data_IF_211727909537
#
_entry.id   IF_211727909537
#
_cell.length_a   1.000
_cell.length_b   1.000
_cell.length_c   1.000
_cell.angle_alpha   90.00
_cell.angle_beta   90.00
_cell.angle_gamma   90.00
#
_symmetry.space_group_name_H-M   'P 1'
#
loop_
_entity.id
_entity.type
_entity.pdbx_description
1 polymer ?
#
# COMPACT_ATOMS: atom_id res chain seq x y z
N UNK A 1 3.04 5.72 33.24
CA UNK A 1 1.94 6.05 32.30
C UNK A 1 2.47 5.27 30.94
N UNK A 2 0.50 4.38 30.93
CA UNK A 2 0.40 3.92 29.79
C UNK A 2 0.86 4.99 28.45
N UNK A 3 1.56 4.62 27.30
CA UNK A 3 1.56 5.66 25.98
C UNK A 3 0.54 4.94 25.17
N UNK A 4 -0.13 6.41 25.08
CA UNK A 4 -1.45 5.72 23.86
C UNK A 4 -0.64 5.10 22.32
N UNK A 5 -1.83 4.32 21.95
CA UNK A 5 -0.94 2.72 20.88
C UNK A 5 -1.17 4.47 20.05
N UNK A 6 -0.28 4.26 19.53
CA UNK A 6 0.50 5.18 18.46
C UNK A 6 -0.72 4.66 16.64
N UNK A 7 -0.76 5.59 16.38
CA UNK A 7 -1.92 4.72 15.15
C UNK A 7 -1.01 3.97 14.09
N UNK A 8 -0.90 2.60 14.39
CA UNK A 8 -0.79 1.91 13.21
C UNK A 8 -0.76 2.27 11.45
N UNK A 9 0.50 2.76 11.40
CA UNK A 9 0.53 3.50 9.70
C UNK A 9 0.10 2.01 8.93
N UNK A 10 -0.48 2.54 7.60
CA UNK A 10 -1.03 1.52 6.47
C UNK A 10 0.21 0.72 6.20
N UNK A 11 0.21 -0.45 5.35
CA UNK A 11 1.38 -1.79 5.06
C UNK A 11 1.98 -0.58 4.02
N UNK A 12 3.36 -0.56 4.07
CA UNK A 12 4.30 -0.02 3.25
C UNK A 12 4.29 1.30 3.77
N UNK A 13 4.08 2.39 4.08
CA UNK A 13 3.95 4.12 4.78
C UNK A 13 4.50 3.78 6.24
N UNK A 14 5.79 4.66 6.06
CA UNK A 14 6.16 4.94 7.12
C UNK A 14 6.43 5.76 8.13
N UNK A 15 5.76 7.09 7.12
CA UNK A 15 5.05 8.23 7.64
C UNK A 15 4.02 8.70 6.96
N UNK A 16 3.24 9.86 7.21
CA UNK A 16 2.08 10.34 6.46
C UNK A 16 2.05 11.77 6.85
N UNK A 17 2.62 12.80 5.28
CA UNK A 17 2.65 13.97 5.42
C UNK A 17 1.50 14.97 4.60
N UNK A 18 0.77 15.84 5.19
CA UNK A 18 -0.71 16.37 4.00
C UNK A 18 0.31 16.93 3.21
N UNK A 19 0.11 16.67 2.00
CA UNK A 19 0.05 17.17 0.44
C UNK A 19 -0.16 18.96 0.36
N UNK A 20 0.64 19.96 0.35
CA UNK A 20 0.10 21.00 0.19
C UNK A 20 0.72 22.00 -1.18
N UNK A 21 0.22 22.55 -1.83
CA UNK A 21 1.08 23.44 -2.91
C UNK A 21 1.99 24.78 -2.07
N UNK A 22 2.01 25.50 -0.51
CA UNK A 22 3.00 26.22 -0.09
C UNK A 22 4.44 25.60 -0.01
N UNK A 23 4.31 24.24 0.41
CA UNK A 23 5.83 23.43 0.71
C UNK A 23 6.38 22.28 -0.41
N UNK A 24 5.37 21.92 -1.12
CA UNK A 24 5.25 20.95 -2.17
C UNK A 24 5.43 21.35 -3.31
N UNK A 25 5.04 22.37 -3.61
CA UNK A 25 4.25 22.76 -4.85
C UNK A 25 5.48 22.48 -6.11
N UNK A 26 6.90 22.18 -5.66
CA UNK A 26 8.29 22.18 -5.92
C UNK A 26 8.45 21.02 -6.46
N UNK A 27 7.65 19.90 -5.71
CA UNK A 27 7.90 18.49 -5.51
C UNK A 27 7.57 17.72 -6.54
N UNK A 28 8.04 16.96 -7.81
CA UNK A 28 8.10 15.85 -8.34
C UNK A 28 8.08 14.62 -8.29
N UNK A 29 6.99 13.53 -8.64
CA UNK A 29 6.85 11.83 -8.91
C UNK A 29 8.29 11.55 -8.51
N UNK A 30 8.97 10.51 -8.17
CA UNK A 30 10.08 10.01 -9.12
C UNK A 30 9.31 8.92 -10.04
N UNK A 31 9.71 8.61 -11.05
CA UNK A 31 9.25 7.29 -11.86
C UNK A 31 10.19 6.22 -10.59
N UNK A 32 9.24 5.14 -10.05
CA UNK A 32 9.35 4.26 -9.45
C UNK A 32 9.75 2.62 -10.23
N UNK A 33 11.11 2.31 -10.46
CA UNK A 33 11.47 1.49 -11.28
C UNK A 33 11.48 0.80 -10.52
N UNK A 34 11.53 0.33 -9.38
CA UNK A 34 12.06 -0.34 -8.40
C UNK A 34 10.12 -0.84 -7.39
N UNK A 35 9.94 -2.13 -7.50
CA UNK A 35 8.90 -2.22 -6.16
C UNK A 35 9.41 -2.84 -5.14
N UNK A 36 11.03 -2.38 -4.68
CA UNK A 36 11.51 -2.98 -3.52
C UNK A 36 10.67 -3.23 -1.97
N UNK A 37 9.70 -2.02 -2.04
CA UNK A 37 8.97 -1.69 -1.03
C UNK A 37 8.13 -3.23 -0.80
N UNK A 38 7.57 -4.20 -2.15
CA UNK A 38 6.93 -5.22 -2.11
C UNK A 38 7.89 -6.21 -1.78
N UNK A 39 8.70 -6.18 -1.44
CA UNK A 39 9.79 -7.60 -1.68
C UNK A 39 9.37 -8.89 -0.47
N UNK A 40 9.16 -8.21 0.93
CA UNK A 40 8.90 -8.78 2.24
C UNK A 40 7.15 -8.70 2.49
N UNK A 41 6.43 -8.47 1.14
CA UNK A 41 4.94 -8.74 1.61
C UNK A 41 4.39 -9.66 0.87
N UNK A 42 3.61 -10.31 1.58
CA UNK A 42 3.46 -11.40 1.08
C UNK A 42 1.69 -11.34 0.70
N UNK A 43 1.02 -10.66 0.82
CA UNK A 43 -0.11 -10.61 0.90
C UNK A 43 -0.55 -8.80 1.29
N UNK A 44 -1.52 -8.05 -0.12
CA UNK A 44 -1.99 -7.07 -0.14
C UNK A 44 -3.20 -6.43 -0.15
N UNK A 45 -4.15 -5.77 0.16
CA UNK A 45 -5.35 -5.72 0.61
C UNK A 45 -6.09 -5.36 -1.24
N UNK A 46 -6.80 -5.75 -1.47
CA UNK A 46 -7.98 -5.65 -3.00
C UNK A 46 -9.21 -5.34 -2.44
N UNK A 47 -9.38 -4.83 -3.40
CA UNK A 47 -11.12 -3.81 -3.39
C UNK A 47 -11.67 -4.91 -4.24
N UNK A 48 -12.92 -5.21 -4.02
CA UNK A 48 -14.17 -5.82 -4.81
C UNK A 48 -14.23 -5.65 -6.53
N UNK A 49 -13.70 -4.85 -6.91
CA UNK A 49 -13.86 -3.85 -7.62
C UNK A 49 -12.61 -4.10 -8.78
N UNK A 50 -11.53 -4.91 -7.69
CA UNK A 50 -10.29 -5.38 -8.82
C UNK A 50 -10.16 -6.98 -9.15
N UNK A 51 -11.46 -7.50 -8.43
CA UNK A 51 -11.05 -9.45 -7.99
C UNK A 51 -10.81 -10.37 -9.68
N UNK A 52 -11.81 -9.24 -10.76
CA UNK A 52 -12.24 -9.57 -11.95
C UNK A 52 -10.49 -9.90 -12.94
N UNK A 53 -9.66 -8.64 -12.34
CA UNK A 53 -8.68 -8.43 -12.93
C UNK A 53 -7.32 -9.28 -12.27
N UNK A 54 -7.41 -8.52 -10.86
CA UNK A 54 -6.51 -9.36 -9.83
C UNK A 54 -6.45 -11.04 -9.95
N UNK A 55 -7.56 -11.91 -10.08
CA UNK A 55 -7.69 -13.17 -9.99
C UNK A 55 -6.72 -14.28 -11.06
N UNK A 56 -6.47 -13.07 -12.20
CA UNK A 56 -5.75 -13.82 -13.18
C UNK A 56 -4.24 -13.83 -12.83
N UNK A 57 -3.56 -13.73 -12.04
CA UNK A 57 -2.59 -13.25 -11.39
C UNK A 57 -2.39 -14.02 -10.07
N UNK A 58 -3.31 -13.74 -9.36
CA UNK A 58 -3.28 -14.15 -7.90
C UNK A 58 -4.19 -15.30 -7.11
N UNK A 59 -3.95 -15.61 -6.47
CA UNK A 59 -5.24 -16.43 -5.37
C UNK A 59 -5.61 -14.78 -4.64
N UNK A 60 -7.23 -15.08 -4.48
CA UNK A 60 -7.83 -14.15 -3.63
C UNK A 60 -8.14 -14.65 -2.29
N UNK A 61 -7.41 -13.91 -1.41
CA UNK A 61 -7.75 -14.87 -0.13
C UNK A 61 -8.69 -13.49 0.90
N UNK A 62 -9.22 -13.96 2.18
CA UNK A 62 -9.60 -13.24 3.06
C UNK A 62 -9.06 -13.42 4.44
N UNK A 63 -8.73 -12.45 4.61
CA UNK A 63 -8.51 -12.43 6.35
C UNK A 63 -9.26 -13.04 7.17
N UNK A 64 -8.53 -13.53 8.21
CA UNK A 64 -9.67 -14.28 9.43
C UNK A 64 -10.06 -12.81 10.46
N UNK A 65 -11.34 -12.95 11.27
CA UNK A 65 -11.72 -12.01 12.23
C UNK A 65 -13.22 -11.62 11.56
N UNK A 66 -13.82 -10.69 12.53
CA UNK A 66 -15.10 -10.04 11.81
C UNK A 66 -14.77 -8.97 11.09
N UNK A 67 -14.30 -8.51 10.59
CA UNK A 67 -14.31 -7.75 9.37
C UNK A 67 -13.41 -8.38 7.99
N UNK A 68 -13.51 -9.51 7.70
CA UNK A 68 -12.31 -10.56 7.00
C UNK A 68 -12.04 -9.23 5.63
N UNK A 69 -11.03 -8.67 4.99
CA UNK A 69 -10.48 -7.88 4.43
C UNK A 69 -10.37 -8.88 2.80
N UNK A 70 -10.50 -8.70 1.67
CA UNK A 70 -10.09 -9.30 0.89
C UNK A 70 -8.45 -8.98 0.59
N UNK A 71 -7.48 -10.39 0.24
CA UNK A 71 -6.30 -9.97 -0.02
C UNK A 71 -5.36 -10.37 -1.38
N UNK A 72 -4.66 -9.93 -2.26
CA UNK A 72 -4.28 -10.59 -3.28
C UNK A 72 -2.75 -11.27 -2.39
N UNK A 73 -2.77 -12.62 -2.46
CA UNK A 73 -1.42 -13.36 -2.45
C UNK A 73 -0.85 -13.46 -3.39
N UNK A 74 0.42 -12.57 -2.63
CA UNK A 74 1.83 -12.65 -3.65
C UNK A 74 2.88 -13.63 -3.05
N UNK A 75 2.67 -14.33 -2.40
CA UNK A 75 3.76 -15.47 -1.42
C UNK A 75 2.92 -16.03 -0.82
N UNK A 76 3.59 -17.52 -0.72
CA UNK A 76 2.42 -18.42 0.31
C UNK A 76 3.59 -18.43 1.63
N UNK A 77 4.58 -17.61 1.80
CA UNK A 77 5.46 -17.36 2.93
C UNK A 77 5.54 -16.10 4.05
N UNK A 78 5.32 -15.87 5.06
CA UNK A 78 5.10 -14.41 5.74
C UNK A 78 6.60 -14.20 5.39
N UNK A 79 6.75 -12.74 4.66
CA UNK A 79 7.57 -12.13 4.05
C UNK A 79 8.25 -12.29 2.79
N UNK A 80 7.95 -13.37 1.99
CA UNK A 80 8.14 -13.51 1.28
C UNK A 80 7.28 -13.02 -0.21
N UNK A 81 7.70 -12.32 -1.31
CA UNK A 81 7.13 -11.98 -2.48
C UNK A 81 7.19 -12.84 -3.51
N UNK A 82 7.10 -13.51 -4.44
CA UNK A 82 7.43 -14.44 -5.32
C UNK A 82 7.31 -13.99 -6.68
N UNK A 83 6.64 -12.70 -6.85
CA UNK A 83 6.56 -11.73 -8.18
C UNK A 83 7.80 -10.74 -8.11
N UNK A 84 8.07 -10.47 -7.04
CA UNK A 84 9.58 -9.23 -7.32
C UNK A 84 10.56 -9.77 -7.01
N UNK A 85 11.82 -9.80 -7.30
CA UNK A 85 12.95 -10.55 -7.44
C UNK A 85 13.88 -9.50 -6.71
N UNK A 86 15.34 -10.08 -6.53
CA UNK A 86 16.45 -9.49 -5.43
C UNK A 86 16.18 -8.04 -5.40
N UNK A 87 16.15 -7.20 -6.78
CA UNK A 87 16.35 -5.85 -7.34
C UNK A 87 15.25 -5.12 -7.11
N UNK A 88 14.50 -5.48 -6.41
CA UNK A 88 12.95 -4.82 -6.05
C UNK A 88 12.29 -4.83 -8.09
N UNK A 89 12.82 -5.69 -8.79
CA UNK A 89 11.91 -5.60 -10.28
C UNK A 89 10.73 -6.57 -10.40
N UNK A 90 9.36 -6.10 -10.93
CA UNK A 90 8.12 -7.33 -10.68
C UNK A 90 9.12 -7.97 -12.20
N UNK A 91 8.50 -9.79 -11.66
CA UNK A 91 9.19 -10.45 -12.95
C UNK A 91 8.21 -10.33 -14.32
N UNK A 92 6.98 -10.27 -14.17
CA UNK A 92 5.92 -10.37 -15.57
C UNK A 92 4.93 -9.04 -15.13
N UNK A 93 4.60 -9.12 -16.97
CA UNK A 93 3.64 -8.37 -16.45
C UNK A 93 2.54 -8.96 -16.01
N UNK A 94 2.16 -8.70 -14.93
CA UNK A 94 0.70 -9.05 -13.92
C UNK A 94 0.00 -7.46 -13.32
N UNK A 95 -1.37 -8.29 -12.79
CA UNK A 95 -1.69 -6.60 -12.40
C UNK A 95 -1.19 -6.12 -11.55
N UNK A 96 -1.42 -5.02 -11.44
CA UNK A 96 -1.13 -4.01 -9.92
C UNK A 96 -1.93 -3.84 -9.35
N UNK A 97 -2.22 -4.61 -8.00
CA UNK A 97 -3.59 -4.11 -7.60
C UNK A 97 -3.41 -2.26 -6.92
N UNK A 98 -4.24 -1.87 -6.63
CA UNK A 98 -4.65 -0.05 -6.57
C UNK A 98 -3.79 0.44 -5.44
N UNK A 99 -4.09 -0.89 -4.55
CA UNK A 99 -2.78 -0.13 -2.67
C UNK A 99 -1.45 -0.65 -3.52
N UNK A 100 -1.15 -0.77 -4.16
CA UNK A 100 0.65 -0.60 -4.56
C UNK A 100 0.26 0.68 -5.50
N UNK A 101 -0.39 0.57 -6.37
CA UNK A 101 -0.31 1.79 -7.47
C UNK A 101 -0.06 3.19 -6.64
N UNK A 102 -0.88 3.02 -5.60
CA UNK A 102 -1.56 4.36 -5.04
C UNK A 102 -0.12 4.85 -4.20
N UNK A 103 0.97 4.29 -3.68
CA UNK A 103 1.84 4.45 -3.26
C UNK A 103 2.47 5.06 -3.96
N UNK A 104 3.35 6.30 -2.92
CA UNK A 104 3.10 6.93 -1.90
C UNK A 104 2.46 7.66 -1.43
N UNK A 105 0.93 7.97 -2.11
CA UNK A 105 0.39 9.02 -1.60
C UNK A 105 -1.01 8.09 -1.07
N UNK A 106 -1.82 8.62 -0.14
CA UNK A 106 -3.14 8.39 0.44
C UNK A 106 -3.56 9.13 0.80
N UNK A 107 -5.32 8.75 0.88
CA UNK A 107 -6.12 9.76 1.51
C UNK A 107 -6.10 9.52 2.66
N UNK A 108 -6.18 10.11 3.93
CA UNK A 108 -6.47 9.97 5.20
C UNK A 108 -7.14 11.25 5.99
N UNK A 109 -7.82 11.22 6.95
CA UNK A 109 -8.26 12.10 7.94
C UNK A 109 -7.32 12.58 8.62
N UNK A 110 -7.12 14.24 8.58
CA UNK A 110 -5.90 14.82 9.82
C UNK A 110 -6.35 14.75 10.89
N UNK A 111 -7.96 14.10 11.11
CA UNK A 111 -8.53 14.85 12.37
C UNK A 111 -9.38 13.40 12.62
N UNK A 112 -9.22 12.92 13.34
CA UNK A 112 -10.82 11.78 13.90
C UNK A 112 -11.87 12.32 13.49
N UNK A 113 -12.23 13.28 13.78
CA UNK A 113 -13.45 14.79 13.61
C UNK A 113 -13.65 15.19 12.17
N UNK A 114 -12.36 15.18 11.49
CA UNK A 114 -12.53 15.75 10.24
C UNK A 114 -14.00 15.01 9.17
N UNK A 115 -14.75 15.89 7.96
CA UNK A 115 -15.89 15.28 7.69
C UNK A 115 -15.06 14.89 6.24
N UNK A 116 -12.93 15.73 5.94
CA UNK A 116 -13.06 15.63 4.81
C UNK A 116 -11.81 14.86 4.66
N UNK A 117 -11.63 13.67 3.31
CA UNK A 117 -9.78 13.12 3.48
C UNK A 117 -8.98 13.98 2.71
N UNK A 118 -7.67 14.30 3.44
CA UNK A 118 -6.62 14.92 2.84
C UNK A 118 -5.41 13.87 2.03
N UNK A 119 -5.48 14.71 0.83
CA UNK A 119 -4.14 13.57 0.15
C UNK A 119 -2.50 13.76 1.01
N UNK A 120 -2.32 12.83 1.04
CA UNK A 120 -1.04 12.73 1.96
C UNK A 120 0.19 11.90 1.19
N UNK A 121 1.23 12.11 1.79
CA UNK A 121 2.28 11.41 0.87
C UNK A 121 3.33 10.65 2.47
N UNK A 122 4.23 9.73 1.58
CA UNK A 122 5.14 9.15 2.35
C UNK A 122 5.86 9.82 2.27
N UNK A 123 6.68 10.67 2.94
CA UNK A 123 8.05 11.69 2.60
C UNK A 123 9.46 10.78 3.06
N UNK A 124 9.26 9.88 3.34
CA UNK A 124 10.63 8.52 3.46
C UNK A 124 11.21 8.33 2.05
N UNK A 125 10.68 8.22 0.75
CA UNK A 125 10.90 7.42 -0.34
C UNK A 125 11.67 8.22 -1.63
#
# INVERSE_FOLDING_TARGET
MASAPQPTLPLFYNDLMPLNSRDHGKFRTKQIDDAGFLKNQHAVPLTVDEFVQAQRNFPIVFSSGDQPLPLCLMGLNEGVNTYVDDQGKVNEPVYIPAYIRRYPFMLAKLRPDADELSLCFDPTQ
#
